data_IF_662005075207
#
_entry.id   IF_662005075207
#
_cell.length_a   1.000
_cell.length_b   1.000
_cell.length_c   1.000
_cell.angle_alpha   90.00
_cell.angle_beta   90.00
_cell.angle_gamma   90.00
#
_symmetry.space_group_name_H-M   'P 1'
#
loop_
_entity.id
_entity.type
_entity.pdbx_description
1 polymer ?
#
# COMPACT_ATOMS: atom_id res chain seq x y z
N UNK A 1 58.42 -2.83 -24.78
CA UNK A 1 57.69 -2.06 -23.93
C UNK A 1 55.96 -2.17 -24.41
N UNK A 2 56.12 -3.14 -24.89
CA UNK A 2 54.59 -3.33 -25.20
C UNK A 2 53.27 -3.86 -24.83
N UNK A 3 53.11 -4.00 -23.36
CA UNK A 3 52.08 -4.37 -22.19
C UNK A 3 51.47 -3.31 -22.15
N UNK A 4 51.81 -2.04 -21.96
CA UNK A 4 51.14 -0.86 -21.39
C UNK A 4 50.19 -0.68 -22.38
N UNK A 5 49.70 -0.27 -23.20
CA UNK A 5 48.96 0.25 -23.98
C UNK A 5 47.47 -0.99 -24.48
N UNK A 6 48.05 -1.95 -24.50
CA UNK A 6 46.48 -2.37 -24.59
C UNK A 6 45.98 -3.44 -23.20
N UNK A 7 46.69 -3.14 -22.18
CA UNK A 7 45.98 -3.24 -20.97
C UNK A 7 45.34 -2.13 -20.51
N UNK A 8 45.72 -0.43 -20.94
CA UNK A 8 44.87 0.38 -20.70
C UNK A 8 43.95 1.30 -21.46
N UNK A 9 43.77 0.63 -22.70
CA UNK A 9 42.61 0.52 -23.14
C UNK A 9 41.43 -0.69 -22.74
N UNK A 10 41.80 -1.54 -21.80
CA UNK A 10 41.13 -2.71 -21.25
C UNK A 10 40.22 -1.67 -20.06
N UNK A 11 41.17 -1.30 -19.13
CA UNK A 11 40.86 -0.34 -18.11
C UNK A 11 39.58 0.17 -18.15
N UNK A 12 40.02 1.52 -19.35
CA UNK A 12 38.79 2.54 -19.94
C UNK A 12 37.88 1.27 -20.34
N UNK A 13 37.38 0.73 -21.48
CA UNK A 13 36.26 -0.23 -21.72
C UNK A 13 35.61 -0.59 -20.73
N UNK A 14 36.46 -1.09 -19.44
CA UNK A 14 35.57 -1.87 -18.11
C UNK A 14 34.99 -0.76 -17.21
N UNK A 15 36.07 0.43 -17.29
CA UNK A 15 35.20 1.78 -16.62
C UNK A 15 33.97 2.27 -17.33
N UNK A 16 34.13 2.59 -18.77
CA UNK A 16 32.97 2.87 -19.46
C UNK A 16 32.13 1.51 -19.47
N UNK A 17 31.75 0.27 -19.62
CA UNK A 17 31.24 -0.70 -19.57
C UNK A 17 29.97 -0.31 -17.13
N UNK A 18 30.85 -0.16 -16.88
CA UNK A 18 30.30 0.27 -15.19
C UNK A 18 29.78 1.16 -15.00
N UNK A 19 30.65 2.15 -15.77
CA UNK A 19 29.88 3.93 -15.65
C UNK A 19 28.11 3.35 -16.32
N UNK A 20 28.21 3.19 -17.91
CA UNK A 20 26.94 2.94 -18.20
C UNK A 20 25.76 2.14 -17.82
N UNK A 21 26.13 0.90 -16.78
CA UNK A 21 25.51 0.01 -15.98
C UNK A 21 24.75 0.73 -15.53
N UNK A 22 25.86 1.61 -14.33
CA UNK A 22 25.68 2.05 -13.57
C UNK A 22 24.86 3.31 -13.65
N UNK A 23 24.82 4.20 -14.80
CA UNK A 23 23.64 5.12 -15.28
C UNK A 23 22.81 4.02 -15.73
N UNK A 24 22.50 3.24 -16.38
CA UNK A 24 21.05 2.44 -16.79
C UNK A 24 20.38 1.96 -15.39
N UNK A 25 20.77 2.15 -14.25
CA UNK A 25 20.48 1.40 -13.64
C UNK A 25 19.67 2.57 -12.98
N UNK A 26 20.65 3.86 -12.46
CA UNK A 26 19.84 5.27 -12.25
C UNK A 26 18.78 5.85 -12.76
N UNK A 27 19.05 5.47 -13.85
CA UNK A 27 18.12 6.03 -14.58
C UNK A 27 17.24 5.52 -15.57
N UNK A 28 17.28 4.13 -15.69
CA UNK A 28 16.36 3.28 -16.70
C UNK A 28 15.37 3.12 -15.35
N UNK A 29 15.37 3.22 -13.76
CA UNK A 29 15.00 2.49 -13.53
C UNK A 29 13.67 3.80 -12.79
N UNK A 30 14.85 5.20 -12.38
CA UNK A 30 13.28 6.13 -12.24
C UNK A 30 12.38 6.81 -13.36
N UNK A 31 12.23 5.64 -14.13
CA UNK A 31 11.04 6.19 -15.35
C UNK A 31 10.41 5.49 -15.02
N UNK A 32 10.35 4.82 -14.51
CA UNK A 32 8.84 3.90 -13.90
C UNK A 32 8.20 4.89 -12.40
N UNK A 33 8.49 5.80 -12.29
CA UNK A 33 7.22 6.72 -11.58
C UNK A 33 6.55 7.02 -12.68
N UNK A 34 5.29 6.28 -12.68
CA UNK A 34 4.28 5.83 -13.55
C UNK A 34 3.90 7.35 -12.12
N UNK A 35 3.34 8.72 -12.53
CA UNK A 35 2.80 9.67 -12.12
C UNK A 35 1.02 8.88 -12.06
N UNK A 36 1.00 8.21 -10.65
CA UNK A 36 -0.33 7.56 -10.81
C UNK A 36 -1.19 8.56 -10.65
N UNK A 37 -2.33 8.75 -11.73
CA UNK A 37 -2.84 10.19 -11.84
C UNK A 37 -3.92 9.33 -10.66
N UNK A 38 -4.26 10.38 -9.30
CA UNK A 38 -5.09 9.26 -8.77
C UNK A 38 -6.43 10.04 -8.98
N UNK A 39 -7.51 9.39 -9.54
CA UNK A 39 -8.98 9.57 -9.40
C UNK A 39 -9.37 9.75 -8.09
N UNK A 40 -10.09 11.05 -8.04
CA UNK A 40 -10.64 11.57 -7.04
C UNK A 40 -12.19 11.15 -6.69
N UNK A 41 -12.54 10.39 -6.10
CA UNK A 41 -13.85 10.24 -5.87
C UNK A 41 -14.57 10.53 -4.78
N UNK A 42 -15.72 11.56 -4.79
CA UNK A 42 -16.04 11.88 -3.70
C UNK A 42 -17.60 11.16 -3.40
N UNK A 43 -17.12 10.81 -2.13
CA UNK A 43 -18.60 9.53 -0.99
C UNK A 43 -19.26 10.94 -0.75
N UNK A 44 -20.46 10.21 -1.17
CA UNK A 44 -21.65 11.23 -0.11
C UNK A 44 -22.01 10.73 1.18
N UNK A 45 -22.69 10.99 1.98
CA UNK A 45 -22.71 10.72 3.52
C UNK A 45 -24.07 9.96 3.82
N UNK A 46 -23.65 8.83 5.03
CA UNK A 46 -24.13 8.66 5.91
C UNK A 46 -24.48 7.55 6.60
N UNK A 47 -23.93 7.77 8.23
CA UNK A 47 -23.69 6.72 8.63
C UNK A 47 -24.66 5.53 9.04
N UNK A 48 -24.91 4.85 9.09
CA UNK A 48 -25.38 3.59 9.90
C UNK A 48 -24.92 2.38 10.64
N UNK A 49 -24.36 2.21 11.60
CA UNK A 49 -24.11 1.32 12.06
C UNK A 49 -25.31 -0.05 12.28
N UNK A 50 -25.29 -1.48 12.00
CA UNK A 50 -26.01 -2.28 12.79
C UNK A 50 -25.60 -3.38 11.85
N UNK A 51 -24.83 -4.13 12.81
CA UNK A 51 -24.92 -5.63 12.06
C UNK A 51 -23.79 -6.73 12.86
N UNK A 52 -24.85 -6.78 13.89
CA UNK A 52 -24.66 -7.45 15.28
C UNK A 52 -24.89 -9.34 13.98
N UNK A 53 -23.58 -10.05 14.30
CA UNK A 53 -23.32 -11.29 13.98
C UNK A 53 -22.31 -11.82 15.14
N UNK A 54 -22.87 -12.20 16.31
CA UNK A 54 -21.85 -12.69 17.79
C UNK A 54 -20.84 -13.55 17.32
N UNK A 55 -19.52 -12.70 16.99
CA UNK A 55 -18.41 -13.00 17.05
C UNK A 55 -17.80 -13.24 18.22
N UNK A 56 -17.41 -14.41 18.12
CA UNK A 56 -16.07 -14.92 19.03
C UNK A 56 -15.07 -13.93 19.36
N UNK A 57 -14.69 -13.89 20.54
CA UNK A 57 -13.85 -12.76 21.07
C UNK A 57 -12.48 -12.53 19.69
N UNK A 58 -12.45 -11.66 19.20
CA UNK A 58 -11.54 -11.79 18.00
C UNK A 58 -10.62 -12.41 18.35
N UNK A 59 -9.67 -13.45 17.10
CA UNK A 59 -8.77 -13.90 16.88
C UNK A 59 -7.47 -12.98 16.87
N UNK A 60 -7.59 -11.86 15.76
CA UNK A 60 -6.87 -11.38 15.83
C UNK A 60 -7.31 -9.73 15.98
N UNK A 61 -6.17 -8.45 16.05
CA UNK A 61 -5.93 -7.31 16.49
C UNK A 61 -5.51 -6.52 15.67
N UNK A 62 -5.54 -5.58 15.58
CA UNK A 62 -5.17 -4.44 14.27
C UNK A 62 -4.79 -3.17 15.30
N UNK A 63 -3.57 -2.43 15.64
CA UNK A 63 -3.21 -1.75 16.45
C UNK A 63 -2.28 -0.52 15.15
N UNK A 64 -2.66 0.99 15.91
CA UNK A 64 -1.98 1.72 15.02
C UNK A 64 -1.00 2.21 16.40
N UNK A 65 0.33 2.36 15.78
CA UNK A 65 0.68 3.15 17.00
C UNK A 65 2.24 4.37 16.22
N UNK A 66 2.92 4.43 17.03
CA UNK A 66 3.76 5.80 16.21
C UNK A 66 4.62 5.06 15.13
N UNK A 67 4.83 4.22 14.93
CA UNK A 67 5.87 3.28 13.83
C UNK A 67 4.90 3.31 12.45
N UNK A 68 3.36 3.03 13.08
CA UNK A 68 2.53 2.73 11.70
C UNK A 68 1.38 1.54 12.17
N UNK A 69 0.57 1.39 11.21
CA UNK A 69 -0.60 -0.21 11.45
C UNK A 69 0.08 -1.43 11.48
N UNK A 70 -0.17 -2.20 12.45
CA UNK A 70 0.15 -3.55 12.99
C UNK A 70 -1.09 -4.11 12.91
N UNK A 71 -0.77 -5.44 12.42
CA UNK A 71 -1.82 -6.42 12.28
C UNK A 71 -1.32 -7.83 13.36
N UNK A 72 -2.31 -8.69 14.54
CA UNK A 72 -1.69 -9.06 15.52
C UNK A 72 -2.33 -10.02 15.39
N UNK A 73 -1.99 -11.67 15.50
CA UNK A 73 -3.03 -12.92 15.72
C UNK A 73 -2.55 -13.26 16.72
N UNK A 74 -3.45 -14.01 17.32
CA UNK A 74 -3.00 -15.02 19.04
C UNK A 74 -1.84 -15.86 19.13
N UNK A 75 -1.74 -16.03 17.84
CA UNK A 75 -0.67 -17.40 17.69
C UNK A 75 0.43 -16.37 17.20
N UNK A 76 1.07 -14.89 16.86
CA UNK A 76 2.08 -14.07 16.58
C UNK A 76 1.95 -13.14 17.37
N UNK A 77 2.19 -13.35 18.72
CA UNK A 77 2.26 -11.85 19.83
C UNK A 77 3.36 -10.85 19.28
N UNK A 78 3.99 -10.75 18.33
CA UNK A 78 5.05 -10.01 17.82
C UNK A 78 4.26 -8.56 16.89
N UNK A 79 3.17 -9.11 16.63
CA UNK A 79 2.51 -7.98 15.54
C UNK A 79 3.47 -8.35 14.09
N UNK A 80 2.96 -7.92 12.92
CA UNK A 80 3.63 -7.48 11.81
C UNK A 80 2.85 -5.82 11.93
N UNK A 81 3.90 -5.21 11.03
CA UNK A 81 3.70 -4.00 10.83
C UNK A 81 3.33 -4.33 8.73
N UNK A 82 2.42 -3.52 8.63
CA UNK A 82 1.16 -3.75 7.48
C UNK A 82 1.20 -2.27 6.39
N UNK A 83 1.88 -1.08 7.45
CA UNK A 83 2.18 -0.20 6.74
C UNK A 83 2.73 0.91 8.17
N UNK A 84 3.55 1.09 7.00
CA UNK A 84 4.53 2.66 7.97
C UNK A 84 4.71 3.73 8.56
N UNK A 85 3.95 4.52 9.15
CA UNK A 85 4.04 5.83 9.63
C UNK A 85 5.47 6.75 9.27
N UNK A 86 5.62 7.96 8.76
CA UNK A 86 7.12 8.57 8.64
C UNK A 86 6.52 10.34 8.03
N UNK A 87 7.83 11.13 8.65
CA UNK A 87 7.00 12.98 8.13
C UNK A 87 7.23 12.94 6.70
N UNK A 88 7.77 12.13 5.66
CA UNK A 88 7.41 12.37 4.37
C UNK A 88 6.78 11.21 3.74
N UNK A 89 5.74 10.69 3.52
CA UNK A 89 4.96 9.93 2.74
C UNK A 89 4.78 10.12 1.35
N UNK A 90 4.24 9.30 0.30
CA UNK A 90 4.63 9.02 -0.80
C UNK A 90 4.09 7.90 -1.68
N UNK A 91 5.28 7.11 -1.09
CA UNK A 91 5.47 5.89 -1.73
C UNK A 91 4.15 5.30 -1.04
N UNK A 92 3.95 3.65 -1.92
CA UNK A 92 2.96 3.35 -1.26
C UNK A 92 3.71 2.17 0.30
N UNK A 93 2.54 2.16 0.90
CA UNK A 93 3.20 1.37 2.39
C UNK A 93 3.84 2.43 3.49
N UNK A 94 4.35 3.54 2.81
CA UNK A 94 4.83 5.05 3.58
C UNK A 94 3.83 6.33 3.82
N UNK A 95 2.91 6.15 5.11
CA UNK A 95 1.99 7.11 4.88
C UNK A 95 2.49 8.42 5.91
N UNK A 96 2.21 9.48 5.91
CA UNK A 96 2.26 10.72 6.71
C UNK A 96 1.17 9.87 8.08
N UNK A 97 0.13 9.62 7.74
CA UNK A 97 -1.24 9.11 8.87
C UNK A 97 -1.92 8.16 8.13
N UNK A 98 -2.53 7.25 9.05
CA UNK A 98 -3.24 6.26 8.67
C UNK A 98 -4.46 6.67 8.86
N UNK A 99 -5.56 7.01 8.26
CA UNK A 99 -7.02 7.78 8.69
C UNK A 99 -7.81 7.00 9.15
N UNK A 100 -7.82 5.59 8.56
CA UNK A 100 -9.20 4.60 8.45
C UNK A 100 -8.42 3.33 8.59
N UNK A 101 -9.13 2.50 9.53
CA UNK A 101 -8.55 0.88 9.45
C UNK A 101 -9.74 0.89 9.91
N UNK A 102 -10.08 -0.80 9.24
CA UNK A 102 -10.52 -1.92 9.87
C UNK A 102 -10.56 -3.17 9.50
N UNK A 103 -10.60 -4.27 10.01
CA UNK A 103 -10.27 -5.76 10.30
C UNK A 103 -11.98 -6.41 9.35
N UNK A 104 -11.98 -6.77 8.70
CA UNK A 104 -12.93 -7.78 7.73
C UNK A 104 -14.02 -8.39 8.98
N UNK A 105 -14.83 -8.92 7.99
CA UNK A 105 -15.68 -9.69 9.14
C UNK A 105 -15.35 -10.84 9.66
N UNK A 106 -14.67 -11.57 8.33
CA UNK A 106 -14.23 -12.67 8.60
C UNK A 106 -12.91 -13.15 9.11
N UNK A 107 -12.27 -11.67 9.24
CA UNK A 107 -10.35 -11.74 10.31
C UNK A 107 -9.71 -11.81 8.87
N UNK A 108 -10.28 -12.09 7.48
CA UNK A 108 -9.69 -12.36 6.36
C UNK A 108 -8.72 -11.07 5.75
N UNK A 109 -8.97 -10.01 6.12
CA UNK A 109 -8.69 -9.11 5.21
C UNK A 109 -8.45 -7.75 6.24
N UNK A 110 -7.77 -6.68 6.13
CA UNK A 110 -7.78 -5.53 6.87
C UNK A 110 -7.41 -4.51 5.69
N UNK A 111 -8.46 -3.87 5.77
CA UNK A 111 -8.76 -2.12 5.06
C UNK A 111 -7.74 -1.25 5.67
N UNK A 112 -7.35 -0.35 5.19
CA UNK A 112 -6.63 1.06 5.55
C UNK A 112 -6.01 1.89 4.63
N UNK A 113 -6.15 3.09 4.97
CA UNK A 113 -6.20 4.18 4.07
C UNK A 113 -4.74 5.06 4.53
N UNK A 114 -3.97 5.17 3.36
CA UNK A 114 -2.91 5.85 3.74
C UNK A 114 -2.47 7.36 3.08
N UNK A 115 -2.63 8.28 4.18
CA UNK A 115 -2.60 9.56 3.85
C UNK A 115 -1.06 9.91 3.41
N UNK A 116 -1.28 10.33 1.97
CA UNK A 116 0.45 10.15 1.18
C UNK A 116 0.89 12.07 2.44
N UNK A 117 0.18 12.87 2.36
CA UNK A 117 0.76 14.51 2.96
C UNK A 117 -0.27 14.96 4.06
N UNK A 118 0.43 15.82 5.23
CA UNK A 118 -0.35 16.20 6.11
C UNK A 118 -1.46 17.15 5.50
N UNK A 119 -1.40 17.81 4.29
CA UNK A 119 -2.26 18.77 3.40
C UNK A 119 -3.24 18.11 2.47
N UNK A 120 -2.89 16.49 2.60
CA UNK A 120 -4.07 15.80 1.49
C UNK A 120 -5.09 15.40 1.68
N UNK A 121 -6.18 16.21 1.45
CA UNK A 121 -7.67 15.70 2.00
C UNK A 121 -8.53 14.46 1.70
N UNK A 122 -7.24 13.58 0.64
CA UNK A 122 -6.92 11.93 0.04
C UNK A 122 -6.14 11.13 0.60
N UNK A 123 -6.63 10.21 0.31
CA UNK A 123 -6.06 8.97 1.36
C UNK A 123 -5.89 7.71 0.20
N UNK A 124 -5.05 7.03 -0.01
CA UNK A 124 -4.69 5.68 -0.88
C UNK A 124 -5.24 4.74 -0.27
N UNK A 125 -6.11 3.72 -0.46
CA UNK A 125 -7.01 2.94 0.46
C UNK A 125 -6.33 1.28 -0.07
N UNK A 126 -5.86 0.69 0.86
CA UNK A 126 -5.36 -0.92 0.87
C UNK A 126 -5.73 -1.64 1.32
N UNK A 127 -5.87 -3.05 1.02
CA UNK A 127 -6.18 -4.29 1.73
C UNK A 127 -5.54 -5.04 1.78
N UNK A 128 -4.62 -5.36 2.94
CA UNK A 128 -3.89 -6.43 3.45
C UNK A 128 -4.80 -7.77 3.75
N UNK A 129 -4.31 -8.74 3.03
CA UNK A 129 -4.50 -9.98 3.02
C UNK A 129 -3.75 -11.07 3.89
N UNK A 130 -4.68 -11.19 5.34
CA UNK A 130 -3.90 -12.10 6.08
C UNK A 130 -3.73 -13.55 5.86
N UNK A 131 -3.98 -14.06 4.64
CA UNK A 131 -3.68 -15.66 4.55
C UNK A 131 -2.63 -15.32 3.18
N UNK A 132 -2.51 -14.55 2.62
CA UNK A 132 -1.03 -14.46 1.32
C UNK A 132 0.02 -13.90 2.22
N UNK A 133 -0.26 -12.93 3.05
CA UNK A 133 0.74 -11.94 3.95
C UNK A 133 0.81 -10.96 2.82
N UNK A 134 0.13 -9.86 1.91
CA UNK A 134 0.42 -9.51 0.58
C UNK A 134 -0.53 -7.93 1.15
N UNK A 135 0.11 -7.02 1.17
CA UNK A 135 -0.75 -5.54 1.16
C UNK A 135 -1.40 -5.32 -0.83
N UNK A 136 -2.77 -4.63 -0.68
CA UNK A 136 -3.43 -5.00 -1.91
C UNK A 136 -3.62 -3.72 -2.26
N UNK A 137 -2.89 -3.02 -3.40
CA UNK A 137 -3.57 -1.59 -3.53
C UNK A 137 -5.09 -1.96 -4.45
N UNK A 138 -5.72 -0.96 -3.59
CA UNK A 138 -7.14 -0.78 -4.43
C UNK A 138 -7.70 -0.05 -5.77
N UNK A 139 -8.40 -0.69 -6.51
CA UNK A 139 -8.37 -0.15 -7.82
C UNK A 139 -9.78 -0.08 -8.30
N UNK A 140 -10.25 0.55 -9.16
CA UNK A 140 -11.43 0.46 -9.86
C UNK A 140 -11.26 1.04 -11.22
N UNK A 141 -11.78 -0.16 -11.99
CA UNK A 141 -11.61 -0.51 -13.45
C UNK A 141 -10.20 -0.08 -13.72
N UNK A 142 -9.27 -0.92 -12.72
CA UNK A 142 -7.85 -0.82 -13.17
C UNK A 142 -7.13 0.10 -12.73
N UNK A 143 -7.59 1.50 -12.56
CA UNK A 143 -6.87 2.33 -11.86
C UNK A 143 -6.71 2.42 -9.95
N UNK A 144 -6.07 2.68 -9.71
CA UNK A 144 -5.40 3.40 -8.25
C UNK A 144 -6.80 4.60 -8.13
N UNK A 145 -6.83 4.67 -6.85
CA UNK A 145 -8.00 5.00 -6.66
C UNK A 145 -7.41 5.93 -5.11
N UNK A 146 -8.43 7.57 -5.22
CA UNK A 146 -8.13 8.39 -4.03
C UNK A 146 -9.57 7.95 -3.13
N UNK A 147 -9.71 7.87 -1.98
CA UNK A 147 -10.69 8.32 -1.32
C UNK A 147 -10.33 9.29 -0.65
N UNK A 148 -11.60 10.15 -0.03
CA UNK A 148 -11.54 11.24 1.30
C UNK A 148 -11.21 10.73 2.32
N UNK A 149 -10.51 11.47 2.84
CA UNK A 149 -9.85 11.39 3.86
C UNK A 149 -11.04 11.52 5.23
N UNK A 150 -12.17 10.74 4.96
CA UNK A 150 -13.52 11.01 6.32
C UNK A 150 -14.08 9.70 6.24
N UNK A 151 -14.60 9.17 7.67
CA UNK A 151 -15.10 7.77 7.59
C UNK A 151 -15.75 7.51 6.68
N UNK A 152 -15.82 6.34 6.01
CA UNK A 152 -16.48 5.70 4.46
C UNK A 152 -17.36 4.24 5.11
N UNK A 153 -17.93 4.11 4.48
CA UNK A 153 -19.06 2.73 4.75
C UNK A 153 -18.10 1.90 4.35
N UNK A 154 -17.44 0.86 4.64
CA UNK A 154 -16.71 -0.52 4.10
C UNK A 154 -18.11 -1.83 3.71
N UNK A 155 -18.09 -1.88 2.64
CA UNK A 155 -18.79 -3.19 2.56
C UNK A 155 -18.15 -4.24 1.73
N UNK A 156 -18.18 -5.59 2.57
CA UNK A 156 -17.29 -6.69 2.49
C UNK A 156 -18.23 -8.06 2.47
N UNK A 157 -17.94 -8.93 1.35
CA UNK A 157 -18.00 -10.16 0.94
C UNK A 157 -17.04 -11.36 1.88
N UNK A 158 -16.98 -12.14 1.31
CA UNK A 158 -16.00 -13.35 1.47
C UNK A 158 -14.63 -13.74 1.09
N UNK A 159 -15.03 -12.79 -0.15
CA UNK A 159 -13.62 -12.81 -1.30
C UNK A 159 -13.09 -11.62 -0.91
N UNK A 160 -13.13 -10.33 -0.29
CA UNK A 160 -13.12 -9.36 0.11
C UNK A 160 -13.36 -8.04 0.38
N UNK A 161 -13.12 -7.20 0.14
CA UNK A 161 -13.88 -5.39 0.12
C UNK A 161 -14.77 -5.00 -0.97
N UNK A 162 -15.55 -4.76 -1.23
CA UNK A 162 -16.70 -4.92 -2.35
C UNK A 162 -16.69 -3.58 -2.77
N UNK A 163 -16.92 -2.68 -1.66
CA UNK A 163 -17.29 -1.04 -1.50
C UNK A 163 -16.49 -0.21 -0.80
N UNK A 164 -16.55 1.08 -1.14
CA UNK A 164 -15.59 2.07 0.04
C UNK A 164 -16.95 3.38 -0.46
N UNK A 165 -18.08 3.03 0.63
CA UNK A 165 -19.05 4.59 0.44
C UNK A 165 -19.75 3.86 -0.96
N UNK A 166 -19.63 4.81 -2.31
CA UNK A 166 -20.49 4.69 -3.29
C UNK A 166 -19.43 4.33 -4.11
N UNK A 167 -18.19 3.94 -3.93
CA UNK A 167 -17.13 3.62 -4.88
C UNK A 167 -17.32 1.86 -4.44
N UNK A 168 -17.89 1.25 -6.11
CA UNK A 168 -17.18 -0.32 -6.01
C UNK A 168 -16.26 -0.17 -6.24
N UNK A 169 -14.83 -1.53 -5.96
CA UNK A 169 -13.81 -2.24 -6.24
C UNK A 169 -14.02 -3.01 -6.86
N UNK A 170 -12.89 -2.99 -7.91
CA UNK A 170 -12.16 -4.29 -8.59
C UNK A 170 -12.29 -5.54 -7.59
N UNK A 171 -12.50 -6.68 -7.80
CA UNK A 171 -12.29 -8.00 -6.85
C UNK A 171 -10.67 -8.15 -7.20
N UNK A 172 -10.49 -7.77 -5.60
CA UNK A 172 -9.15 -8.60 -4.87
C UNK A 172 -8.66 -9.67 -5.33
N UNK A 173 -8.24 -9.77 -6.77
CA UNK A 173 -7.07 -10.67 -7.20
C UNK A 173 -5.84 -10.37 -6.79
N UNK A 174 -6.00 -11.85 -5.69
CA UNK A 174 -4.74 -12.39 -5.26
C UNK A 174 -3.57 -12.45 -6.41
N UNK A 175 -2.33 -12.58 -6.23
CA UNK A 175 -1.50 -12.80 -7.53
C UNK A 175 -1.08 -14.32 -6.85
#
# INVERSE_FOLDING_TARGET
MEGSRHERVALIGATYVIGFVTAFIGFGVSQLEDTVDFVYVPTGAQSAALGHSAKLAPTSLIALREEGLYYQTSANSKGLLISAITEAGGDDGVAVAITQYELSPNEAFVYFCEQPTTLSDSCKPFVYSTKNDVVIPLTQNGQRIGVPNKPALLLWDEAGLVAIGDVVIDSITTP
#
